data_IF_585174728886
#
_entry.id   IF_585174728886
#
_cell.length_a   1.000
_cell.length_b   1.000
_cell.length_c   1.000
_cell.angle_alpha   90.00
_cell.angle_beta   90.00
_cell.angle_gamma   90.00
#
_symmetry.space_group_name_H-M   'P 1'
#
loop_
_entity.id
_entity.type
_entity.pdbx_description
1 polymer ?
#
# COMPACT_ATOMS: atom_id res chain seq x y z
N UNK A 1 -1.55 1.01 -12.34
CA UNK A 1 -0.95 -0.29 -12.50
C UNK A 1 0.79 -0.37 -13.14
N UNK A 2 0.19 0.40 -14.31
CA UNK A 2 1.67 0.99 -15.17
C UNK A 2 2.77 1.63 -13.84
N UNK A 3 2.94 2.26 -12.73
CA UNK A 3 3.50 3.00 -11.66
C UNK A 3 4.05 1.33 -11.35
N UNK A 4 3.16 0.31 -10.84
CA UNK A 4 3.39 -0.47 -9.74
C UNK A 4 4.43 -1.68 -11.57
N UNK A 5 4.38 -2.00 -12.15
CA UNK A 5 5.01 -2.22 -13.21
C UNK A 5 6.52 -1.50 -13.52
N UNK A 6 6.64 -0.92 -13.35
CA UNK A 6 7.79 0.37 -13.77
C UNK A 6 8.55 0.15 -12.29
N UNK A 7 7.93 0.24 -11.13
CA UNK A 7 8.84 -0.17 -9.61
C UNK A 7 9.23 -1.75 -9.85
N UNK A 8 7.91 -2.45 -10.44
CA UNK A 8 8.79 -4.32 -10.00
C UNK A 8 10.02 -4.53 -11.37
N UNK A 9 10.20 -3.59 -12.51
CA UNK A 9 10.99 -3.44 -13.45
C UNK A 9 12.40 -2.74 -13.04
N UNK A 10 12.28 -1.62 -12.41
CA UNK A 10 13.67 -0.67 -11.57
C UNK A 10 13.32 0.27 -12.99
N UNK A 11 12.34 0.70 -12.96
CA UNK A 11 12.25 2.02 -14.42
C UNK A 11 12.13 3.18 -13.60
N UNK A 12 12.76 3.87 -13.34
CA UNK A 12 12.86 5.41 -12.95
C UNK A 12 12.77 6.53 -13.64
N UNK A 13 11.61 6.51 -14.40
CA UNK A 13 11.59 7.20 -15.61
C UNK A 13 10.24 8.44 -15.13
N UNK A 14 10.21 8.52 -13.76
CA UNK A 14 9.21 9.66 -13.55
C UNK A 14 9.58 10.25 -11.44
N UNK A 15 9.75 10.92 -11.21
CA UNK A 15 9.60 11.21 -9.60
C UNK A 15 9.05 10.10 -8.95
N UNK A 16 7.69 9.80 -8.80
CA UNK A 16 7.51 8.62 -8.53
C UNK A 16 7.75 7.31 -8.57
N UNK A 17 8.21 7.12 -9.60
CA UNK A 17 8.83 5.51 -9.88
C UNK A 17 10.36 5.57 -9.34
N UNK A 18 11.00 6.66 -9.29
CA UNK A 18 12.14 7.38 -9.09
C UNK A 18 12.69 6.93 -7.36
N UNK A 19 11.24 7.65 -6.86
CA UNK A 19 11.41 7.84 -5.22
C UNK A 19 11.46 6.45 -5.50
N UNK A 20 10.43 5.96 -5.32
CA UNK A 20 10.28 4.35 -5.06
C UNK A 20 11.38 3.27 -5.61
N UNK A 21 12.57 3.48 -6.03
CA UNK A 21 13.21 2.84 -6.35
C UNK A 21 14.48 3.43 -5.47
N UNK A 22 14.61 4.47 -4.62
CA UNK A 22 15.50 5.28 -4.14
C UNK A 22 15.09 4.29 -2.49
N UNK A 23 14.10 4.32 -2.13
CA UNK A 23 13.26 3.60 -1.21
C UNK A 23 13.73 2.15 -0.97
N UNK A 24 13.80 1.46 -2.45
CA UNK A 24 14.29 0.58 -2.04
C UNK A 24 15.32 -0.45 -2.25
N UNK A 25 16.41 0.68 -2.71
CA UNK A 25 17.49 0.32 -2.63
C UNK A 25 17.97 1.06 -1.12
N UNK A 26 17.88 1.66 -0.64
CA UNK A 26 18.32 1.65 0.93
C UNK A 26 17.04 1.33 1.68
N UNK A 27 16.75 0.11 1.34
CA UNK A 27 16.23 -0.93 2.31
C UNK A 27 15.19 0.02 2.99
N UNK A 28 14.40 1.22 2.62
CA UNK A 28 13.25 2.19 3.52
C UNK A 28 11.57 1.25 3.45
N UNK A 29 10.99 1.72 3.98
CA UNK A 29 9.58 1.16 3.78
C UNK A 29 9.12 1.58 3.08
N UNK A 30 8.56 0.73 1.60
CA UNK A 30 7.52 1.46 0.65
C UNK A 30 6.53 0.55 0.22
N UNK A 31 5.29 1.62 0.67
CA UNK A 31 3.89 0.93 0.58
C UNK A 31 3.19 1.42 -0.51
N UNK A 32 2.71 0.57 -1.44
CA UNK A 32 2.19 0.48 -2.49
C UNK A 32 0.76 0.02 -2.67
N UNK A 33 -0.03 1.53 -2.80
CA UNK A 33 -1.50 1.42 -2.56
C UNK A 33 -2.42 0.96 -4.12
N UNK A 34 -2.32 -0.73 -4.17
CA UNK A 34 -2.72 -0.70 -5.36
C UNK A 34 -4.42 -1.07 -5.64
N UNK A 35 -4.74 -0.56 -6.84
CA UNK A 35 -6.35 -0.53 -7.20
C UNK A 35 -6.20 -0.97 -8.15
N UNK A 36 -6.72 -1.77 -8.62
CA UNK A 36 -7.25 -2.67 -9.80
C UNK A 36 -8.21 -3.74 -9.82
N UNK A 37 -9.42 -3.83 -10.34
CA UNK A 37 -10.02 -4.93 -10.42
C UNK A 37 -10.75 -5.41 -12.00
N UNK A 38 -10.53 -6.09 -12.29
CA UNK A 38 -10.44 -7.45 -11.72
C UNK A 38 -8.30 -7.52 -12.08
N UNK A 39 -7.93 -8.22 -11.18
CA UNK A 39 -6.46 -8.28 -11.53
C UNK A 39 -6.13 -9.42 -12.52
N UNK A 40 -5.14 -8.82 -13.74
CA UNK A 40 -4.64 -10.13 -14.95
C UNK A 40 -2.96 -10.61 -14.47
N UNK A 41 -2.69 -11.48 -15.01
CA UNK A 41 -1.54 -12.25 -14.25
C UNK A 41 -0.15 -11.41 -14.81
N UNK A 42 -0.20 -10.21 -15.12
CA UNK A 42 0.75 -9.58 -15.32
C UNK A 42 0.94 -8.70 -13.73
N UNK A 43 -0.39 -7.97 -13.58
CA UNK A 43 -0.71 -7.43 -12.28
C UNK A 43 0.08 -7.94 -11.01
N UNK A 44 -0.48 -9.50 -10.99
CA UNK A 44 0.09 -10.16 -10.42
C UNK A 44 1.51 -10.66 -9.66
N UNK A 45 1.75 -10.69 -11.45
CA UNK A 45 3.24 -11.26 -11.21
C UNK A 45 4.44 -10.32 -10.45
N UNK A 46 3.77 -8.69 -11.40
CA UNK A 46 4.41 -7.65 -10.18
C UNK A 46 4.01 -7.16 -8.94
N UNK A 47 3.20 -7.19 -8.65
CA UNK A 47 2.99 -7.34 -6.74
C UNK A 47 3.93 -8.79 -6.21
N UNK A 48 4.26 -9.45 -7.33
CA UNK A 48 5.05 -10.84 -6.22
C UNK A 48 6.40 -9.87 -6.45
N UNK A 49 6.95 -9.58 -7.76
CA UNK A 49 8.08 -9.03 -8.02
C UNK A 49 8.35 -7.90 -6.93
N UNK A 50 7.65 -6.60 -6.46
CA UNK A 50 8.12 -5.66 -5.42
C UNK A 50 7.78 -6.01 -4.20
N UNK A 51 6.76 -7.21 -4.12
CA UNK A 51 6.68 -7.83 -2.80
C UNK A 51 8.24 -8.69 -2.39
N UNK A 52 8.96 -8.96 -3.10
CA UNK A 52 9.79 -9.62 -3.19
C UNK A 52 10.97 -8.61 -2.94
N UNK A 53 11.34 -7.50 -3.49
CA UNK A 53 11.80 -6.49 -3.45
C UNK A 53 12.07 -5.64 -1.95
N UNK A 54 10.85 -6.33 -1.21
CA UNK A 54 10.85 -5.25 0.12
C UNK A 54 10.07 -4.30 0.00
N UNK A 55 9.29 -4.17 -0.99
CA UNK A 55 7.46 -3.28 -0.78
C UNK A 55 6.70 -4.08 -0.16
N UNK A 56 5.65 -3.09 0.48
CA UNK A 56 4.45 -3.53 1.04
C UNK A 56 3.40 -3.03 0.22
N UNK A 57 2.66 -4.27 -0.49
CA UNK A 57 1.07 -3.94 -1.49
C UNK A 57 0.20 -3.99 -0.39
N UNK A 58 -0.48 -3.15 0.04
CA UNK A 58 -1.66 -2.65 0.67
C UNK A 58 -3.16 -1.82 -0.30
N UNK A 59 -3.52 -2.79 -0.41
CA UNK A 59 -4.99 -2.62 -1.56
C UNK A 59 -5.87 -1.38 -0.77
N UNK A 60 -6.70 -0.39 -0.96
CA UNK A 60 -7.18 -0.38 -0.16
C UNK A 60 -8.81 -0.46 0.12
N UNK A 61 -8.51 -1.88 0.84
CA UNK A 61 -10.02 -2.12 1.08
C UNK A 61 -11.02 -2.26 2.09
N UNK A 62 -12.06 -1.98 2.19
CA UNK A 62 -12.97 -1.68 2.70
C UNK A 62 -13.15 -2.84 4.14
N UNK A 63 -13.13 -2.42 5.40
CA UNK A 63 -12.90 -2.75 6.69
C UNK A 63 -14.36 -2.75 7.33
N UNK A 64 -15.04 -3.37 6.50
CA UNK A 64 -16.57 -3.23 7.48
C UNK A 64 -16.84 -3.91 8.81
N UNK A 65 -15.78 -4.98 9.24
CA UNK A 65 -16.08 -5.87 10.45
C UNK A 65 -15.55 -4.07 11.42
N UNK A 66 -15.02 -2.58 10.76
CA UNK A 66 -15.30 -1.87 12.11
C UNK A 66 -16.33 -1.07 12.41
N UNK A 67 -17.86 -1.48 11.87
CA UNK A 67 -18.90 -0.95 11.31
C UNK A 67 -18.87 0.63 11.05
N UNK A 68 -17.82 0.82 9.61
CA UNK A 68 -17.80 2.34 9.23
C UNK A 68 -19.31 3.05 8.87
N UNK A 69 -19.94 4.10 9.34
CA UNK A 69 -21.15 4.57 9.62
C UNK A 69 -20.51 5.47 7.66
N UNK A 70 -19.85 6.43 7.13
CA UNK A 70 -19.49 6.52 6.32
C UNK A 70 -18.24 6.29 5.19
N UNK A 71 -18.36 6.88 4.11
CA UNK A 71 -17.50 6.72 3.07
C UNK A 71 -16.45 7.48 3.78
N UNK A 72 -15.93 8.36 4.34
CA UNK A 72 -15.08 9.03 5.10
C UNK A 72 -14.40 8.25 6.07
N UNK A 73 -15.60 7.26 6.84
CA UNK A 73 -14.78 6.53 7.97
C UNK A 73 -13.76 5.28 7.20
N UNK A 74 -14.21 4.73 6.03
CA UNK A 74 -13.35 3.81 5.38
C UNK A 74 -12.75 4.00 4.79
N UNK A 75 -11.96 5.38 4.32
CA UNK A 75 -11.15 6.12 3.90
C UNK A 75 -10.11 6.30 5.11
N UNK A 76 -10.67 6.74 6.07
CA UNK A 76 -10.22 6.65 7.15
C UNK A 76 -9.26 5.55 7.83
N UNK A 77 -9.84 4.33 7.65
CA UNK A 77 -9.53 3.30 8.13
C UNK A 77 -8.24 2.63 7.22
N UNK A 78 -8.75 3.07 6.16
CA UNK A 78 -7.75 2.75 5.23
C UNK A 78 -6.24 3.73 4.97
N UNK A 79 -6.28 4.81 5.55
CA UNK A 79 -4.97 5.80 5.74
C UNK A 79 -4.62 5.25 6.99
N UNK A 80 -5.53 4.90 8.03
CA UNK A 80 -4.77 4.22 8.89
C UNK A 80 -3.79 3.36 8.96
N UNK A 81 -4.20 2.90 7.75
CA UNK A 81 -3.81 1.48 8.20
C UNK A 81 -2.18 1.72 7.63
N UNK A 82 -2.49 2.38 6.29
CA UNK A 82 -0.85 2.67 5.84
C UNK A 82 -0.22 3.60 6.68
N UNK A 83 -0.74 4.49 7.51
CA UNK A 83 0.44 5.27 7.70
C UNK A 83 0.66 4.17 9.74
N UNK A 84 0.12 2.91 10.13
CA UNK A 84 0.95 2.41 10.63
C UNK A 84 1.49 1.71 10.23
N UNK A 85 1.38 0.81 8.53
CA UNK A 85 2.87 0.79 8.08
C UNK A 85 4.18 1.08 7.98
N UNK A 86 3.74 2.32 7.93
CA UNK A 86 4.93 3.57 7.75
C UNK A 86 5.52 4.03 8.84
N UNK A 87 5.11 3.34 10.49
CA UNK A 87 5.07 4.28 11.54
C UNK A 87 4.84 6.10 11.79
N UNK A 88 4.19 6.11 10.93
CA UNK A 88 3.69 7.88 10.91
C UNK A 88 2.41 7.70 12.53
N UNK A 89 2.49 8.48 13.55
CA UNK A 89 1.51 8.55 14.85
C UNK A 89 0.26 9.08 14.21
N UNK A 90 -0.38 9.01 14.29
CA UNK A 90 -2.25 9.18 14.05
C UNK A 90 -3.20 9.16 14.70
N UNK A 91 -4.06 10.06 14.82
CA UNK A 91 -5.70 9.29 15.13
C UNK A 91 -6.84 9.47 14.33
N UNK A 92 -6.50 8.91 13.17
CA UNK A 92 -7.32 9.14 12.28
C UNK A 92 -8.73 7.61 12.40
N UNK A 93 -8.37 6.50 13.05
CA UNK A 93 -8.97 5.76 13.57
C UNK A 93 -8.34 4.98 14.62
N UNK A 94 -9.41 3.89 15.08
CA UNK A 94 -9.08 3.24 16.48
C UNK A 94 -7.69 2.05 15.58
N UNK A 95 -6.49 1.80 16.09
CA UNK A 95 -5.45 0.97 15.68
C UNK A 95 -5.94 -0.34 16.14
N UNK A 96 -5.51 -1.50 15.05
CA UNK A 96 -5.56 -2.49 15.34
C UNK A 96 -4.59 -3.03 16.69
N UNK A 97 -5.16 -3.86 17.31
CA UNK A 97 -4.27 -4.22 18.63
C UNK A 97 -3.81 -5.76 18.70
N UNK A 98 -4.09 -6.49 17.43
CA UNK A 98 -3.50 -7.56 17.69
C UNK A 98 -5.16 -8.23 18.01
N UNK A 99 -5.86 -8.81 17.38
CA UNK A 99 -7.13 -9.33 17.70
C UNK A 99 -8.22 -8.76 18.44
N UNK A 100 -7.89 -7.61 19.39
CA UNK A 100 -8.32 -6.84 20.26
C UNK A 100 -10.02 -6.48 19.73
N UNK A 101 -9.78 -6.03 18.04
CA UNK A 101 -10.52 -5.37 17.46
C UNK A 101 -11.88 -6.51 16.78
#
# INVERSE_FOLDING_TARGET
>A
MRTLAAVAHGLGDNLITRSADVMLKERRRLVLMVRESPLNLAHLRNMVSVTEMGAIVCPPLPAFYTRPRTVADIVDSSLARVLDLLDVQHSLSLRWEGGAQ
#
